data_IF_598488665928
#
_entry.id   IF_598488665928
#
_cell.length_a   1.000
_cell.length_b   1.000
_cell.length_c   1.000
_cell.angle_alpha   90.00
_cell.angle_beta   90.00
_cell.angle_gamma   90.00
#
_symmetry.space_group_name_H-M   'P 1'
#
loop_
_entity.id
_entity.type
_entity.pdbx_description
1 polymer ?
#
# COMPACT_ATOMS: atom_id res chain seq x y z
N UNK A 1 -23.90 20.28 -5.31
CA UNK A 1 -22.96 20.29 -3.84
C UNK A 1 -21.15 20.45 -4.56
N UNK A 2 -20.79 21.27 -3.57
CA UNK A 2 -19.34 21.67 -4.40
C UNK A 2 -18.30 20.74 -3.67
N UNK A 3 -17.55 20.51 -4.77
CA UNK A 3 -16.65 19.37 -4.10
C UNK A 3 -15.63 20.02 -3.56
N UNK A 4 -14.70 19.16 -2.47
CA UNK A 4 -13.90 19.65 -1.94
C UNK A 4 -11.89 19.30 -2.77
N UNK A 5 -11.18 20.40 -2.93
CA UNK A 5 -10.18 20.92 -4.08
C UNK A 5 -9.67 19.95 -3.35
N UNK A 6 -8.53 19.04 -4.41
CA UNK A 6 -7.37 17.91 -4.30
C UNK A 6 -6.42 18.80 -3.30
N UNK A 7 -5.46 17.85 -2.54
CA UNK A 7 -4.60 18.07 -1.48
C UNK A 7 -3.42 18.29 -3.05
N UNK A 8 -2.46 19.51 -2.54
CA UNK A 8 -1.61 19.82 -3.02
C UNK A 8 -0.47 19.47 -2.90
N UNK A 9 -0.02 19.49 -1.25
CA UNK A 9 0.75 18.45 -0.74
C UNK A 9 1.18 16.89 -0.68
N UNK A 10 1.99 16.60 -1.15
CA UNK A 10 2.81 15.39 -1.41
C UNK A 10 2.24 14.57 -0.16
N UNK A 11 1.56 13.68 -0.11
CA UNK A 11 1.05 12.21 1.04
C UNK A 11 2.47 11.80 1.27
N UNK A 12 2.98 11.15 2.81
CA UNK A 12 3.40 10.44 2.87
C UNK A 12 3.28 9.10 2.62
N UNK A 13 4.38 8.34 2.68
CA UNK A 13 4.43 6.75 2.60
C UNK A 13 4.28 6.39 3.24
N UNK A 14 3.56 5.21 3.91
CA UNK A 14 3.45 4.52 5.08
C UNK A 14 3.07 2.97 4.47
N UNK A 15 4.14 2.16 5.50
CA UNK A 15 3.97 0.93 5.35
C UNK A 15 2.55 0.52 5.50
N UNK A 16 2.08 -0.72 4.35
CA UNK A 16 1.28 -1.16 4.64
C UNK A 16 0.52 -2.66 5.90
N UNK A 17 1.96 -2.95 5.96
CA UNK A 17 1.83 -4.06 6.95
C UNK A 17 2.24 -3.24 8.74
N UNK A 18 3.15 -2.46 9.31
CA UNK A 18 3.54 -2.16 10.02
C UNK A 18 3.20 -0.41 10.42
N UNK A 19 2.65 0.11 9.66
CA UNK A 19 2.26 1.37 9.90
C UNK A 19 3.52 2.81 10.08
N UNK A 20 4.52 2.14 9.92
CA UNK A 20 6.04 2.90 9.74
C UNK A 20 5.78 3.70 8.41
N UNK A 21 7.17 4.53 8.28
CA UNK A 21 7.48 5.50 7.26
C UNK A 21 8.10 4.50 5.83
N UNK A 22 7.38 4.48 5.23
CA UNK A 22 8.06 3.29 4.15
C UNK A 22 8.64 4.02 2.86
N UNK A 23 10.16 4.01 2.70
CA UNK A 23 10.51 4.41 1.32
C UNK A 23 11.18 3.48 0.23
N UNK A 24 10.22 1.89 0.49
CA UNK A 24 10.34 1.36 -0.78
C UNK A 24 9.15 0.76 -0.73
N UNK A 25 8.84 0.25 -2.10
CA UNK A 25 7.47 -0.54 -3.12
C UNK A 25 8.20 -1.27 -3.82
N UNK A 26 7.19 -2.38 -3.64
CA UNK A 26 7.24 -3.56 -4.04
C UNK A 26 6.43 -3.48 -5.73
N UNK A 27 7.49 -3.74 -6.63
CA UNK A 27 7.62 -3.59 -7.83
C UNK A 27 5.82 -4.95 -8.54
N UNK A 28 6.07 -6.26 -7.83
CA UNK A 28 4.89 -7.75 -7.63
C UNK A 28 3.92 -7.26 -7.14
N UNK A 29 3.35 -6.37 -5.77
CA UNK A 29 2.76 -6.52 -5.19
C UNK A 29 1.85 -4.95 -4.76
N UNK A 30 2.66 -4.04 -5.64
CA UNK A 30 2.58 -2.52 -4.93
C UNK A 30 2.66 -2.16 -3.71
N UNK A 31 3.19 -2.80 -2.19
CA UNK A 31 2.86 -2.63 -1.35
C UNK A 31 3.88 -2.05 -0.89
N UNK A 32 3.82 -1.18 0.36
CA UNK A 32 4.79 -0.08 0.55
C UNK A 32 5.73 -1.00 1.68
N UNK A 33 6.55 -0.98 2.32
CA UNK A 33 7.49 -1.29 3.27
C UNK A 33 8.50 -0.72 3.48
N UNK A 34 9.16 -1.00 4.97
CA UNK A 34 10.05 0.08 5.59
C UNK A 34 11.27 -1.07 5.72
N UNK A 35 11.42 -1.90 5.84
CA UNK A 35 12.75 -2.97 5.90
C UNK A 35 13.09 -4.23 5.09
N UNK A 36 13.91 -5.34 5.81
CA UNK A 36 14.13 -5.94 4.58
C UNK A 36 13.30 -7.09 5.23
N UNK A 37 12.75 -7.34 6.81
CA UNK A 37 12.44 -8.17 6.90
C UNK A 37 11.16 -8.08 6.90
N UNK A 38 10.12 -7.13 6.32
CA UNK A 38 9.31 -7.25 6.39
C UNK A 38 9.34 -7.50 4.55
N UNK A 39 9.86 -7.29 3.96
CA UNK A 39 10.26 -7.66 2.31
C UNK A 39 9.97 -8.81 2.57
N UNK A 40 11.17 -9.63 3.21
CA UNK A 40 10.39 -11.57 3.70
C UNK A 40 9.54 -11.92 3.69
N UNK A 41 8.94 -11.09 5.03
CA UNK A 41 7.43 -11.77 5.16
C UNK A 41 6.36 -11.10 4.38
N UNK A 42 6.25 -9.76 3.19
CA UNK A 42 5.84 -10.12 2.14
C UNK A 42 5.86 -10.52 0.35
N UNK A 43 6.97 -11.69 0.57
CA UNK A 43 7.22 -12.42 -0.26
C UNK A 43 6.20 -13.97 0.14
N UNK A 44 5.72 -13.84 1.02
CA UNK A 44 4.98 -15.48 1.85
C UNK A 44 3.68 -14.71 1.34
N UNK A 45 3.28 -13.68 1.56
CA UNK A 45 2.21 -13.23 1.36
C UNK A 45 1.34 -13.60 -0.02
N UNK A 46 0.21 -14.37 0.06
CA UNK A 46 -0.72 -15.03 -0.90
C UNK A 46 -1.52 -13.37 -1.66
N UNK A 47 -1.80 -13.97 -2.92
CA UNK A 47 -2.47 -13.11 -3.40
C UNK A 47 -3.73 -12.10 -2.88
N UNK A 48 -4.56 -12.87 -2.92
CA UNK A 48 -5.68 -12.52 -1.99
C UNK A 48 -5.55 -11.64 -0.64
N UNK A 49 -3.96 -11.60 0.20
CA UNK A 49 -3.97 -11.15 0.90
C UNK A 49 -3.75 -9.79 0.63
N UNK A 50 -2.32 -9.45 -0.48
CA UNK A 50 -2.37 -8.44 -1.08
C UNK A 50 -3.37 -7.55 -1.78
N UNK A 51 -4.64 -7.97 -2.27
CA UNK A 51 -5.73 -7.42 -2.40
C UNK A 51 -6.02 -6.71 -1.27
N UNK A 52 -6.44 -7.56 0.33
CA UNK A 52 -7.37 -7.00 1.02
C UNK A 52 -6.20 -6.18 1.61
N UNK A 53 -5.21 -5.78 1.78
CA UNK A 53 -4.35 -4.74 1.98
C UNK A 53 -4.04 -3.32 0.61
N UNK A 54 -4.21 -3.67 -0.26
CA UNK A 54 -4.90 -2.91 -1.04
C UNK A 54 -5.92 -2.35 -1.15
N UNK A 55 -6.63 -3.11 -1.04
CA UNK A 55 -8.12 -2.33 -0.70
C UNK A 55 -8.42 -1.42 0.53
N UNK A 56 -7.97 -1.73 1.71
CA UNK A 56 -7.80 -0.77 2.43
C UNK A 56 -6.92 0.35 2.23
N UNK A 57 -5.82 0.23 1.26
CA UNK A 57 -5.51 1.60 0.81
C UNK A 57 -5.88 2.64 0.15
N UNK A 58 -7.35 1.60 -0.65
CA UNK A 58 -8.04 2.61 -1.79
C UNK A 58 -7.26 1.95 -3.03
N UNK A 59 -6.75 1.35 -3.25
CA UNK A 59 -6.28 0.76 -4.10
C UNK A 59 -6.97 -0.55 -5.09
N UNK A 60 -7.34 -1.23 -4.08
CA UNK A 60 -8.11 -2.67 -4.45
C UNK A 60 -8.81 -2.42 -5.61
N UNK A 61 -8.38 -3.17 -7.17
CA UNK A 61 -9.06 -3.64 -8.15
C UNK A 61 -10.18 -4.40 -7.56
N UNK A 62 -10.82 -4.44 -8.09
CA UNK A 62 -12.20 -5.23 -7.86
C UNK A 62 -12.39 -5.41 -9.53
N UNK A 63 -12.12 -6.60 -9.71
CA UNK A 63 -12.14 -6.93 -11.27
C UNK A 63 -13.82 -7.16 -11.39
N UNK A 64 -14.75 -6.47 -12.20
CA UNK A 64 -15.80 -6.62 -12.48
C UNK A 64 -16.17 -7.07 -13.70
#
# INVERSE_FOLDING_TARGET
TVEAPPSVVPQKKWCDVTGLEAPYTDPKSTLRYHNAEVYEVLKTFQPAVIQTYLAVRGQGVVLR
#
